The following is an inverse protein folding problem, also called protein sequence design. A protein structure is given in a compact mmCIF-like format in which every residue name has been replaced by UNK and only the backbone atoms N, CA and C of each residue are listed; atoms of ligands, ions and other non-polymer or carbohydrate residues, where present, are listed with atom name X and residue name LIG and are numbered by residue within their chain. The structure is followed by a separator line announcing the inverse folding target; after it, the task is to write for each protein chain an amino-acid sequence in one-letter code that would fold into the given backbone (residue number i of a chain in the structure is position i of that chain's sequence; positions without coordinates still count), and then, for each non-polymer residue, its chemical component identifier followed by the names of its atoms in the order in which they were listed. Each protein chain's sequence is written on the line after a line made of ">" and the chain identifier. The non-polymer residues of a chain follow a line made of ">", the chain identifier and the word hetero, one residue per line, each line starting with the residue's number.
data_IF_154156953619
#
_entry.id   IF_154156953619
#
_cell.length_a   1.000
_cell.length_b   1.000
_cell.length_c   1.000
_cell.angle_alpha   90.00
_cell.angle_beta   90.00
_cell.angle_gamma   90.00
#
_symmetry.space_group_name_H-M   'P 1'
#
loop_
_entity.id
_entity.type
_entity.pdbx_description
1 polymer ?
#
# COMPACT_ATOMS: atom_id res chain seq x y z
N UNK A 1 10.44 -14.70 12.67
CA UNK A 1 12.19 -14.09 12.75
C UNK A 1 11.68 -12.89 11.34
N UNK A 2 11.90 -11.89 11.40
CA UNK A 2 12.25 -10.62 10.10
C UNK A 2 13.39 -10.99 9.38
N UNK A 3 13.34 -10.98 8.24
CA UNK A 3 14.30 -10.90 7.14
C UNK A 3 15.15 -9.41 7.29
N UNK A 4 16.64 -9.89 7.06
CA UNK A 4 17.60 -8.79 7.06
C UNK A 4 17.03 -8.02 6.02
N UNK A 5 16.51 -8.27 5.19
CA UNK A 5 15.77 -7.68 3.76
C UNK A 5 14.67 -6.81 4.16
N UNK A 6 14.05 -7.08 4.66
CA UNK A 6 12.55 -6.34 5.35
C UNK A 6 12.84 -5.67 6.75
N UNK A 7 13.83 -6.13 7.42
CA UNK A 7 14.27 -4.58 8.12
C UNK A 7 15.66 -3.63 7.43
N UNK A 8 16.28 -3.97 6.00
CA UNK A 8 17.09 -3.18 5.62
C UNK A 8 15.62 -2.35 4.60
N UNK A 9 14.68 -2.68 4.40
CA UNK A 9 13.77 -1.65 3.92
C UNK A 9 13.25 -0.46 4.78
N UNK A 10 12.68 -1.04 6.04
CA UNK A 10 12.06 -0.45 7.28
C UNK A 10 13.40 0.77 7.59
N UNK A 11 14.60 0.24 7.53
CA UNK A 11 16.24 1.11 8.16
C UNK A 11 15.83 2.21 6.71
N UNK A 12 15.55 2.06 5.42
CA UNK A 12 15.68 2.87 4.66
C UNK A 12 14.48 4.29 4.47
N UNK A 13 13.71 3.86 4.93
CA UNK A 13 12.14 4.40 5.41
C UNK A 13 12.26 4.89 6.64
N UNK A 14 12.48 5.19 7.35
CA UNK A 14 13.29 5.09 8.53
C UNK A 14 14.00 6.61 8.69
N UNK A 15 14.90 6.40 8.01
CA UNK A 15 16.50 7.02 8.08
C UNK A 15 15.65 8.20 6.61
N UNK A 16 14.65 8.05 6.20
CA UNK A 16 14.01 9.72 4.93
C UNK A 16 12.85 10.07 5.35
N UNK A 17 12.12 9.25 6.15
CA UNK A 17 10.52 8.93 6.38
C UNK A 17 10.58 11.12 6.43
N UNK A 18 11.51 11.59 6.74
CA UNK A 18 10.92 13.32 6.98
C UNK A 18 11.06 13.99 5.59
N UNK A 19 11.89 13.26 4.34
CA UNK A 19 12.35 14.09 3.15
C UNK A 19 10.84 13.93 2.14
N UNK A 20 10.67 15.05 1.64
CA UNK A 20 9.37 14.65 0.46
C UNK A 20 9.58 14.29 -0.40
N UNK A 21 8.50 14.03 -1.14
CA UNK A 21 8.00 13.48 -2.28
C UNK A 21 8.83 13.33 -3.65
N UNK A 22 9.59 14.15 -3.75
CA UNK A 22 10.75 14.41 -4.54
C UNK A 22 12.02 13.40 -4.70
N UNK A 23 12.32 13.56 -3.36
CA UNK A 23 13.40 12.36 -2.51
C UNK A 23 13.13 10.93 -3.16
N UNK A 24 11.64 10.33 -2.62
CA UNK A 24 11.05 8.99 -2.92
C UNK A 24 11.34 9.12 -4.78
N UNK A 25 10.58 9.89 -5.31
CA UNK A 25 10.37 9.65 -6.60
C UNK A 25 11.50 9.74 -7.37
N UNK A 26 12.89 10.47 -6.77
CA UNK A 26 13.68 10.19 -7.67
C UNK A 26 15.48 9.59 -7.29
N UNK A 27 14.62 8.42 -5.93
CA UNK A 27 16.33 7.44 -5.40
C UNK A 27 15.30 6.82 -4.52
N UNK A 28 14.75 7.26 -3.72
CA UNK A 28 14.20 6.69 -2.82
C UNK A 28 13.48 5.35 -2.78
N UNK A 29 12.69 5.12 -3.82
CA UNK A 29 12.23 4.38 -4.07
C UNK A 29 12.99 3.15 -4.37
N UNK A 30 13.90 3.48 -5.68
CA UNK A 30 14.54 2.60 -6.50
C UNK A 30 15.44 2.27 -5.23
N UNK A 31 15.44 2.90 -3.98
CA UNK A 31 16.30 1.50 -3.00
C UNK A 31 15.94 1.09 -2.84
N UNK A 32 14.34 0.94 -2.54
CA UNK A 32 13.25 -0.20 -1.84
C UNK A 32 13.24 -1.32 -2.88
N UNK A 33 13.16 -0.84 -3.98
CA UNK A 33 13.08 -1.74 -5.20
C UNK A 33 14.31 -2.69 -5.84
N UNK A 34 15.31 -2.37 -5.57
CA UNK A 34 16.83 -2.51 -5.49
C UNK A 34 16.67 -3.90 -4.54
N UNK A 35 15.84 -4.01 -3.48
CA UNK A 35 15.95 -4.99 -2.91
C UNK A 35 14.62 -5.91 -2.92
N UNK A 36 13.60 -5.58 -3.02
CA UNK A 36 12.37 -6.15 -3.49
C UNK A 36 12.55 -7.15 -5.08
N UNK A 37 13.54 -6.81 -5.57
CA UNK A 37 14.10 -7.45 -6.94
C UNK A 37 14.82 -8.45 -6.86
N UNK A 38 15.23 -8.64 -4.89
CA UNK A 38 16.15 -10.03 -5.17
C UNK A 38 15.26 -10.79 -3.83
N UNK A 39 13.89 -10.37 -3.59
CA UNK A 39 12.77 -11.10 -3.08
C UNK A 39 13.10 -12.50 -3.76
N UNK A 40 12.87 -13.89 -3.21
CA UNK A 40 12.20 -15.12 -3.43
C UNK A 40 11.34 -15.15 -2.33
N UNK A 41 10.36 -16.23 -2.94
CA UNK A 41 9.07 -16.56 -2.57
C UNK A 41 8.61 -16.77 -1.45
N UNK A 42 9.79 -17.33 -0.30
CA UNK A 42 9.66 -16.86 1.16
C UNK A 42 9.66 -15.92 1.29
N UNK A 43 11.06 -14.67 0.82
CA UNK A 43 10.70 -12.85 1.64
C UNK A 43 9.40 -12.75 0.94
N UNK A 44 8.90 -13.12 0.40
CA UNK A 44 7.70 -11.90 0.23
C UNK A 44 6.59 -12.81 0.97
N UNK A 45 6.42 -13.99 1.35
CA UNK A 45 5.22 -14.66 2.30
C UNK A 45 5.69 -13.95 3.61
N UNK A 46 7.27 -13.83 3.73
CA UNK A 46 7.34 -13.08 5.28
C UNK A 46 7.06 -12.04 5.42
N UNK A 47 7.17 -10.89 4.31
CA UNK A 47 6.63 -9.47 4.44
C UNK A 47 5.05 -9.50 4.21
N UNK A 48 4.55 -10.01 3.89
CA UNK A 48 3.15 -9.97 3.94
C UNK A 48 2.67 -10.41 4.92
N UNK A 49 3.53 -11.43 6.14
CA UNK A 49 2.97 -11.51 7.46
C UNK A 49 3.78 -10.42 8.36
N UNK A 50 4.64 -9.64 7.95
CA UNK A 50 5.34 -8.81 8.68
C UNK A 50 4.72 -7.21 8.77
N UNK A 51 3.95 -7.24 7.33
CA UNK A 51 3.64 -5.89 7.27
C UNK A 51 2.60 -5.60 8.52
N UNK A 52 1.69 -6.28 9.14
CA UNK A 52 1.00 -6.38 10.29
C UNK A 52 1.94 -5.52 11.35
N UNK A 53 3.55 -5.50 11.73
CA UNK A 53 3.98 -5.06 12.29
C UNK A 53 4.54 -3.38 11.57
N UNK A 54 4.59 -3.04 10.81
CA UNK A 54 5.18 -1.62 10.23
C UNK A 54 4.43 -0.55 11.19
N UNK A 55 5.12 0.63 10.88
CA UNK A 55 4.55 1.55 11.65
C UNK A 55 3.40 2.28 10.75
N UNK A 56 2.83 3.37 10.88
CA UNK A 56 1.93 3.86 9.98
C UNK A 56 2.81 4.73 9.12
N UNK A 57 4.08 5.62 9.13
CA UNK A 57 4.80 6.07 8.20
C UNK A 57 5.66 5.16 7.18
N UNK A 58 6.02 3.86 7.81
CA UNK A 58 6.16 2.88 7.21
C UNK A 58 5.02 2.29 6.26
N UNK A 59 3.82 1.86 6.09
CA UNK A 59 2.90 1.76 5.84
C UNK A 59 2.55 2.30 4.68
N UNK A 60 2.94 3.58 5.25
CA UNK A 60 2.39 5.44 3.77
C UNK A 60 3.55 5.43 2.50
N UNK A 61 4.89 5.43 3.19
CA UNK A 61 6.09 5.26 2.08
C UNK A 61 6.31 4.12 1.48
N UNK A 62 5.98 2.64 2.01
CA UNK A 62 5.97 1.56 1.50
C UNK A 62 4.81 0.97 0.10
N UNK A 63 3.19 1.37 0.65
CA UNK A 63 2.30 1.59 0.06
C UNK A 63 2.79 2.32 -1.61
N UNK A 64 2.87 3.08 -1.59
CA UNK A 64 3.24 4.54 -2.17
C UNK A 64 4.36 3.38 -3.34
N UNK A 65 5.55 3.22 -2.58
CA UNK A 65 6.43 2.34 -3.67
C UNK A 65 6.28 1.36 -4.04
N UNK A 66 5.71 0.40 -3.37
CA UNK A 66 4.83 -0.73 -3.95
C UNK A 66 4.07 -0.39 -5.30
N UNK A 67 2.98 0.78 -5.16
CA UNK A 67 2.44 1.10 -6.09
C UNK A 67 3.08 1.59 -7.56
N UNK A 68 4.19 1.94 -7.43
CA UNK A 68 5.04 2.73 -8.23
C UNK A 68 6.22 1.37 -9.03
N UNK A 69 5.85 0.34 -8.17
CA UNK A 69 6.58 -0.73 -8.73
C UNK A 69 6.60 -1.54 -9.81
N UNK A 70 7.02 -1.26 -10.96
CA UNK A 70 7.36 -1.40 -12.32
C UNK A 70 6.84 -2.96 -12.44
N UNK A 71 5.85 -3.09 -13.28
CA UNK A 71 5.85 -4.77 -13.70
C UNK A 71 6.59 -5.17 -14.96
N UNK A 72 7.55 -4.37 -15.48
CA UNK A 72 8.70 -5.14 -15.90
C UNK A 72 9.72 -5.14 -14.91
N UNK A 73 9.42 -5.59 -13.99
CA UNK A 73 10.60 -5.71 -13.26
C UNK A 73 10.52 -7.08 -13.12
N UNK A 74 11.83 -8.08 -12.10
CA UNK A 74 11.51 -9.61 -12.54
C UNK A 74 10.92 -10.19 -11.69
N UNK A 75 9.84 -9.76 -10.85
CA UNK A 75 8.59 -10.71 -9.79
C UNK A 75 7.39 -10.53 -10.51
N UNK A 76 6.70 -11.26 -10.80
CA UNK A 76 5.34 -10.98 -11.05
C UNK A 76 4.19 -11.02 -9.50
N UNK A 77 4.53 -10.11 -9.19
CA UNK A 77 3.56 -10.12 -7.53
C UNK A 77 2.43 -9.14 -8.16
N UNK A 78 1.17 -9.43 -7.21
CA UNK A 78 0.28 -8.46 -7.56
C UNK A 78 0.68 -6.67 -6.42
N UNK A 79 1.12 -6.36 -7.09
CA UNK A 79 1.69 -5.20 -6.32
C UNK A 79 0.16 -4.04 -5.36
N UNK A 80 -0.96 -4.50 -6.46
CA UNK A 80 -2.22 -3.15 -5.92
C UNK A 80 -2.46 -4.11 -5.18
N UNK A 81 -2.66 -5.45 -4.83
CA UNK A 81 -3.18 -6.22 -3.54
C UNK A 81 -2.61 -5.73 -2.48
N UNK A 82 -1.08 -5.82 -2.25
CA UNK A 82 -0.26 -5.29 -1.43
C UNK A 82 -0.53 -4.24 -1.00
N UNK A 83 -0.54 -3.01 -1.90
CA UNK A 83 -1.01 -1.43 -1.93
C UNK A 83 -2.49 -1.37 -1.12
N UNK A 84 -3.05 -2.22 -0.92
CA UNK A 84 -4.48 -2.07 -0.19
C UNK A 84 -4.39 -2.94 0.62
N UNK A 85 -3.43 -3.70 0.66
CA UNK A 85 -3.51 -4.71 2.27
C UNK A 85 -2.61 -3.19 3.17
N UNK A 86 -1.35 -2.99 2.75
CA UNK A 86 -0.42 -1.67 3.64
C UNK A 86 -1.81 -0.55 3.69
N UNK A 87 -2.66 -0.02 2.58
CA UNK A 87 -4.04 0.77 3.04
C UNK A 87 -5.00 0.42 4.67
N UNK A 88 -4.97 -0.81 4.72
CA UNK A 88 -6.01 -1.34 5.21
C UNK A 88 -5.33 -1.16 6.80
N UNK A 89 -3.92 -2.03 6.73
CA UNK A 89 -3.38 -1.98 7.90
C UNK A 89 -3.04 -0.70 8.81
N UNK A 90 -2.70 0.55 7.72
CA UNK A 90 -2.17 1.86 8.02
C UNK A 90 -3.26 2.44 9.44
N UNK A 91 -2.62 2.79 10.36
CA UNK A 91 -3.74 3.22 11.83
C UNK A 91 -3.54 4.61 11.92
N UNK A 92 -2.77 5.65 11.58
CA UNK A 92 -2.51 7.06 11.32
C UNK A 92 -3.32 7.27 10.24
N UNK A 93 -4.56 8.42 10.35
CA UNK A 93 -5.40 8.95 9.39
C UNK A 93 -5.02 9.98 7.94
N UNK A 94 -3.72 10.64 8.81
CA UNK A 94 -3.25 11.57 7.84
C UNK A 94 -2.74 11.67 6.75
N UNK A 95 -1.86 10.17 7.14
CA UNK A 95 -1.43 9.81 5.60
C UNK A 95 -2.40 8.91 4.67
N UNK A 96 -3.73 8.87 4.99
CA UNK A 96 -4.74 7.74 3.94
C UNK A 96 -5.37 9.06 2.72
N UNK A 97 -4.80 9.99 3.00
CA UNK A 97 -5.45 10.67 1.72
C UNK A 97 -4.74 10.67 0.67
N UNK A 98 -3.62 10.81 0.61
CA UNK A 98 -2.67 10.31 -0.62
C UNK A 98 -3.27 9.14 -1.56
N UNK A 99 -3.33 7.99 -0.54
CA UNK A 99 -3.71 6.48 -0.97
C UNK A 99 -5.30 6.48 -1.79
N UNK A 100 -5.99 7.41 -0.43
CA UNK A 100 -7.47 7.52 -1.40
C UNK A 100 -7.55 7.51 -2.96
N UNK A 101 -6.58 8.34 -3.16
CA UNK A 101 -6.39 9.21 -4.71
C UNK A 101 -6.40 7.87 -5.80
N UNK A 102 -5.68 6.70 -4.96
CA UNK A 102 -4.81 5.77 -5.95
C UNK A 102 -6.24 4.60 -5.74
N UNK A 103 -6.99 4.74 -5.59
CA UNK A 103 -8.35 3.67 -4.57
C UNK A 103 -9.14 2.92 -6.31
N UNK A 104 -9.12 3.95 -7.37
CA UNK A 104 -9.03 3.20 -8.89
C UNK A 104 -8.42 2.39 -9.29
N UNK A 105 -7.14 1.92 -8.55
CA UNK A 105 -6.07 0.50 -9.26
C UNK A 105 -6.69 -0.27 -8.62
N UNK A 106 -8.07 -0.67 -7.70
CA UNK A 106 -8.70 -1.66 -7.34
C UNK A 106 -8.75 -2.47 -8.14
N UNK A 107 -9.40 -1.75 -9.30
CA UNK A 107 -9.67 -3.14 -10.75
C UNK A 107 -8.34 -3.82 -10.97
N UNK A 108 -7.47 -3.24 -11.03
CA UNK A 108 -6.17 -4.00 -11.57
C UNK A 108 -5.65 -5.10 -10.34
N UNK A 109 -6.29 -5.73 -9.33
CA UNK A 109 -6.09 -6.49 -8.20
C UNK A 109 -6.29 -7.89 -9.48
N UNK A 110 -5.35 -9.01 -9.87
CA UNK A 110 -5.26 -9.89 -10.25
C UNK A 110 -6.35 -11.14 -9.83
N UNK A 111 -6.57 -10.97 -8.82
CA UNK A 111 -7.24 -12.40 -8.02
C UNK A 111 -7.94 -11.63 -6.61
N UNK A 112 -8.37 -10.21 -6.87
CA UNK A 112 -9.18 -10.38 -5.63
C UNK A 112 -10.41 -11.16 -5.11
N UNK A 113 -10.34 -11.24 -3.67
CA UNK A 113 -11.32 -12.01 -2.82
C UNK A 113 -12.57 -10.98 -2.13
N UNK A 114 -13.76 -11.50 -2.25
CA UNK A 114 -14.81 -10.56 -1.22
C UNK A 114 -13.83 -10.31 -0.37
N UNK A 115 -13.71 -11.17 0.63
CA UNK A 115 -13.26 -10.56 2.00
C UNK A 115 -12.54 -9.48 1.82
N UNK A 116 -11.41 -9.33 1.08
CA UNK A 116 -10.24 -8.43 1.14
C UNK A 116 -11.22 -7.17 0.52
N UNK A 117 -12.08 -7.40 -0.42
CA UNK A 117 -12.42 -6.07 -0.96
C UNK A 117 -13.17 -5.40 0.23
N UNK A 118 -13.85 -6.42 0.67
CA UNK A 118 -14.77 -5.88 1.78
C UNK A 118 -13.91 -5.34 3.08
N UNK A 119 -12.87 -5.58 3.67
CA UNK A 119 -11.93 -4.61 4.14
C UNK A 119 -11.60 -3.59 3.92
N UNK A 120 -11.13 -3.38 2.58
CA UNK A 120 -11.25 -1.82 1.98
C UNK A 120 -12.12 -1.09 1.88
N UNK A 121 -13.17 -1.22 1.55
CA UNK A 121 -14.51 -0.75 2.01
C UNK A 121 -15.02 -0.41 3.69
N UNK A 122 -14.58 -1.27 4.50
CA UNK A 122 -15.03 -1.00 5.76
C UNK A 122 -13.61 0.32 6.35
N UNK A 123 -12.52 -0.03 5.57
CA UNK A 123 -11.67 0.93 5.61
C UNK A 123 -11.73 2.34 5.31
N UNK A 124 -12.73 2.69 4.23
CA UNK A 124 -13.31 4.40 4.26
C UNK A 124 -14.39 4.43 4.23
N UNK A 125 -14.93 3.21 4.89
CA UNK A 125 -16.12 3.97 5.71
C UNK A 125 -15.54 4.45 7.43
N UNK A 126 -14.70 3.51 7.41
CA UNK A 126 -14.21 4.02 8.87
C UNK A 126 -13.59 5.74 8.52
N UNK A 127 -12.83 5.87 7.92
CA UNK A 127 -12.22 7.09 7.17
C UNK A 127 -13.09 8.15 7.55
N UNK A 128 -14.39 8.03 6.47
CA UNK A 128 -15.69 8.80 6.73
C UNK A 128 -15.96 9.15 8.44
N UNK A 129 -16.57 7.91 8.83
CA UNK A 129 -16.93 7.84 10.06
C UNK A 129 -16.03 8.92 11.16
N UNK A 130 -14.76 9.06 10.83
CA UNK A 130 -14.00 9.59 11.84
C UNK A 130 -13.59 11.43 11.41
N UNK A 131 -14.57 10.92 10.58
CA UNK A 131 -14.68 13.09 10.51
C UNK A 131 -12.93 13.37 9.31
N UNK A 132 -12.37 12.61 8.76
CA UNK A 132 -11.05 12.78 7.95
C UNK A 132 -12.17 13.15 6.77
N UNK A 133 -11.70 14.72 6.75
CA UNK A 133 -12.80 15.68 5.96
C UNK A 133 -12.12 16.51 4.86
N UNK A 134 -11.03 16.22 4.41
CA UNK A 134 -10.06 16.38 3.57
C UNK A 134 -10.31 16.33 2.09
N UNK A 135 -11.57 15.97 1.40
CA UNK A 135 -12.09 15.62 0.01
C UNK A 135 -13.61 14.42 0.19
N UNK A 136 -14.69 14.92 0.50
CA UNK A 136 -15.78 14.29 0.22
C UNK A 136 -16.08 13.69 -1.32
N UNK A 137 -15.73 14.19 -1.76
CA UNK A 137 -15.33 13.88 -3.48
C UNK A 137 -14.69 12.47 -3.39
N UNK A 138 -13.81 12.64 -3.19
CA UNK A 138 -12.43 11.26 -3.25
C UNK A 138 -13.15 9.80 -2.52
N UNK A 139 -13.68 10.77 -0.95
CA UNK A 139 -14.61 9.17 -0.37
C UNK A 139 -15.28 8.44 -1.13
N UNK A 140 -16.00 8.97 -1.60
CA UNK A 140 -17.25 8.92 -2.51
C UNK A 140 -16.94 7.92 -3.59
N UNK A 141 -16.02 8.79 -4.47
CA UNK A 141 -15.21 7.82 -5.60
C UNK A 141 -14.56 6.86 -5.35
N UNK A 142 -13.80 6.68 -3.97
CA UNK A 142 -12.92 5.64 -3.55
C UNK A 142 -14.22 4.34 -3.16
N UNK A 143 -15.19 5.11 -2.66
CA UNK A 143 -16.29 3.53 -2.20
C UNK A 143 -16.97 3.25 -3.58
N UNK A 144 -17.24 4.02 -4.54
CA UNK A 144 -17.75 3.61 -5.93
C UNK A 144 -16.63 3.08 -6.87
N UNK A 145 -15.49 2.73 -6.41
CA UNK A 145 -14.49 1.61 -7.52
C UNK A 145 -14.73 0.45 -6.40
N UNK A 146 -14.53 1.00 -5.50
CA UNK A 146 -14.50 -0.80 -4.57
C UNK A 146 -16.20 -1.57 -4.68
N UNK A 147 -17.10 -0.73 -4.40
CA UNK A 147 -18.38 -1.14 -4.88
C UNK A 147 -18.58 -1.86 -6.09
N UNK A 148 -17.67 -1.42 -7.26
CA UNK A 148 -17.93 -2.02 -8.35
C UNK A 148 -16.99 -3.13 -8.76
N UNK A 149 -16.00 -3.23 -8.10
CA UNK A 149 -15.22 -4.25 -7.94
C UNK A 149 -16.06 -5.32 -7.24
N UNK A 150 -16.51 -5.36 -6.30
CA UNK A 150 -17.30 -6.12 -5.45
C UNK A 150 -18.51 -6.23 -6.38
N UNK A 151 -18.86 -6.02 -7.25
CA UNK A 151 -19.61 -6.06 -7.93
C UNK A 151 -19.90 -7.26 -9.09
N UNK A 152 -18.37 -6.94 -9.71
CA UNK A 152 -17.77 -7.81 -10.71
C UNK A 152 -17.40 -9.24 -10.33
N UNK A 153 -16.57 -9.52 -9.05
CA UNK A 153 -16.92 -10.64 -8.33
C UNK A 153 -18.09 -11.87 -8.79
#
# INVERSE_FOLDING_TARGET
>A
MTTDKILTIKQIIEKDKKTDGDYWVNGGNESIYNILDTFNNEDWKELDRDLANFKDHEHSIFARAILHYDEDRKIDIDNYHLFFKEFILLKDYEDCDCLLFDMFYIENIKNPDLEFLNNVRLKIQFLEESGFSTNEEILRLAYDYVEQAINRL
#
